data_IF_361002355355
#
_entry.id   IF_361002355355
#
_cell.length_a   1.000
_cell.length_b   1.000
_cell.length_c   1.000
_cell.angle_alpha   90.00
_cell.angle_beta   90.00
_cell.angle_gamma   90.00
#
_symmetry.space_group_name_H-M   'P 1'
#
loop_
_entity.id
_entity.type
_entity.pdbx_description
1 polymer ?
#
# COMPACT_ATOMS: atom_id res chain seq x y z
N UNK A 1 -46.83 26.46 -47.54
CA UNK A 1 -47.58 25.89 -46.91
C UNK A 1 -47.09 25.76 -45.64
N UNK A 2 -47.32 26.24 -44.85
CA UNK A 2 -46.95 26.49 -43.00
C UNK A 2 -46.71 24.98 -42.78
N UNK A 3 -45.76 24.57 -42.10
CA UNK A 3 -44.81 23.47 -41.55
C UNK A 3 -45.44 22.80 -40.73
N UNK A 4 -46.03 23.97 -39.59
CA UNK A 4 -47.12 23.54 -38.21
C UNK A 4 -48.30 23.29 -38.88
N UNK A 5 -49.03 23.00 -39.82
CA UNK A 5 -50.21 22.55 -40.28
C UNK A 5 -50.13 21.43 -40.91
N UNK A 6 -48.21 20.91 -41.90
CA UNK A 6 -48.55 19.57 -42.10
C UNK A 6 -47.93 17.99 -40.83
N UNK A 7 -47.80 19.17 -39.68
CA UNK A 7 -46.91 18.32 -38.59
C UNK A 7 -48.16 18.20 -37.25
N UNK A 8 -49.55 18.68 -37.54
CA UNK A 8 -50.62 18.83 -36.78
C UNK A 8 -51.31 17.58 -38.00
N UNK A 9 -51.16 17.74 -39.17
CA UNK A 9 -52.54 16.49 -39.35
C UNK A 9 -51.49 15.12 -39.47
N UNK A 10 -50.33 15.09 -39.57
CA UNK A 10 -49.11 14.07 -39.57
C UNK A 10 -49.23 13.39 -37.77
N UNK A 11 -49.33 14.39 -37.11
CA UNK A 11 -49.96 13.96 -35.24
C UNK A 11 -51.44 13.16 -35.01
N UNK A 12 -52.01 13.96 -36.27
CA UNK A 12 -54.00 13.50 -36.20
C UNK A 12 -53.69 12.65 -36.55
N UNK A 13 -52.88 11.72 -38.01
CA UNK A 13 -52.66 10.66 -38.65
C UNK A 13 -52.04 9.58 -37.32
N UNK A 14 -50.95 9.88 -36.87
CA UNK A 14 -50.15 9.14 -35.68
C UNK A 14 -51.78 8.43 -34.37
N UNK A 15 -52.00 9.67 -33.92
CA UNK A 15 -52.86 9.14 -32.98
C UNK A 15 -54.24 8.36 -33.51
N UNK A 16 -54.72 8.48 -34.60
CA UNK A 16 -55.53 7.46 -35.18
C UNK A 16 -54.92 5.99 -35.37
N UNK A 17 -54.26 5.88 -36.01
CA UNK A 17 -53.42 4.85 -36.33
C UNK A 17 -53.14 4.08 -34.91
N UNK A 18 -52.39 4.75 -33.38
CA UNK A 18 -52.24 4.36 -32.36
C UNK A 18 -53.47 3.71 -32.04
N UNK A 19 -54.43 4.37 -31.89
CA UNK A 19 -56.11 3.80 -31.17
C UNK A 19 -56.72 2.31 -32.28
N UNK A 20 -56.56 2.67 -33.36
CA UNK A 20 -56.67 1.58 -34.46
C UNK A 20 -55.81 -0.03 -33.87
N UNK A 21 -54.83 0.45 -33.66
CA UNK A 21 -53.64 -0.63 -33.04
C UNK A 21 -53.87 -1.26 -31.82
N UNK A 22 -54.24 -0.48 -30.94
CA UNK A 22 -54.97 -0.64 -29.24
C UNK A 22 -56.58 -1.31 -29.58
N UNK A 23 -57.30 -1.13 -30.48
CA UNK A 23 -58.46 -1.57 -30.72
C UNK A 23 -58.38 -3.08 -31.31
N UNK A 24 -57.67 -2.90 -32.20
CA UNK A 24 -57.08 -4.49 -32.82
C UNK A 24 -56.59 -5.57 -31.93
N UNK A 25 -55.32 -5.10 -31.28
CA UNK A 25 -55.04 -5.50 -29.71
C UNK A 25 -56.55 -6.07 -28.57
N UNK A 26 -56.46 -5.37 -28.62
CA UNK A 26 -58.01 -5.54 -27.45
C UNK A 26 -59.06 -6.25 -28.41
N UNK A 27 -59.42 -6.54 -29.30
CA UNK A 27 -60.51 -7.56 -29.93
C UNK A 27 -59.59 -9.06 -29.66
N UNK A 28 -58.09 -8.98 -30.44
CA UNK A 28 -57.18 -10.24 -30.51
C UNK A 28 -56.85 -10.93 -28.89
N UNK A 29 -57.39 -9.81 -27.63
CA UNK A 29 -56.56 -10.52 -26.64
C UNK A 29 -58.27 -10.36 -26.12
N UNK A 30 -59.59 -10.42 -26.67
CA UNK A 30 -60.62 -10.66 -25.83
C UNK A 30 -61.04 -11.85 -26.63
N UNK A 31 -60.91 -12.13 -27.82
CA UNK A 31 -61.37 -13.35 -28.88
C UNK A 31 -59.96 -14.59 -27.79
N UNK A 32 -58.93 -14.10 -27.87
CA UNK A 32 -57.94 -15.06 -27.43
C UNK A 32 -58.22 -15.79 -25.61
N UNK A 33 -58.84 -15.07 -25.05
CA UNK A 33 -59.28 -15.14 -23.59
C UNK A 33 -60.69 -15.93 -23.83
N UNK A 34 -61.62 -15.82 -25.01
CA UNK A 34 -63.33 -16.52 -25.23
C UNK A 34 -62.53 -18.12 -25.35
N UNK A 35 -61.61 -17.93 -26.29
CA UNK A 35 -60.99 -19.26 -26.89
C UNK A 35 -60.72 -20.26 -26.20
N UNK A 36 -59.76 -19.14 -24.57
CA UNK A 36 -59.13 -19.86 -23.66
C UNK A 36 -60.08 -20.39 -22.74
N UNK A 37 -61.69 -19.78 -22.64
CA UNK A 37 -62.88 -20.49 -21.49
C UNK A 37 -63.59 -21.07 -22.02
N UNK A 38 -63.61 -21.36 -23.48
CA UNK A 38 -64.37 -22.18 -24.28
C UNK A 38 -63.46 -23.85 -24.31
N UNK A 39 -62.37 -23.90 -24.70
CA UNK A 39 -61.34 -25.08 -24.30
C UNK A 39 -60.35 -24.62 -23.00
N UNK A 40 -60.55 -24.94 -21.95
CA UNK A 40 -59.71 -24.97 -20.90
C UNK A 40 -58.57 -25.81 -21.17
N UNK A 41 -58.55 -27.40 -21.41
CA UNK A 41 -58.14 -28.54 -21.03
C UNK A 41 -57.44 -28.74 -22.54
N UNK A 42 -57.26 -27.43 -23.66
CA UNK A 42 -56.32 -27.66 -25.03
C UNK A 42 -55.35 -27.22 -23.87
N UNK A 43 -54.53 -28.33 -23.49
CA UNK A 43 -53.00 -28.09 -23.58
C UNK A 43 -51.94 -27.67 -24.51
N UNK A 44 -51.12 -27.01 -24.50
CA UNK A 44 -50.41 -26.55 -25.77
C UNK A 44 -49.91 -28.24 -27.15
N UNK A 45 -50.83 -28.63 -27.81
CA UNK A 45 -50.35 -29.62 -28.95
C UNK A 45 -49.48 -28.44 -29.71
N UNK A 46 -48.27 -28.06 -29.34
CA UNK A 46 -47.17 -27.82 -30.01
C UNK A 46 -46.59 -29.06 -31.11
N UNK A 47 -47.63 -29.13 -32.06
CA UNK A 47 -47.54 -29.62 -33.27
C UNK A 47 -46.96 -28.86 -34.47
N UNK A 48 -45.62 -29.31 -34.56
CA UNK A 48 -44.57 -28.58 -35.37
C UNK A 48 -44.54 -28.21 -36.66
N UNK A 49 -45.84 -28.66 -37.25
CA UNK A 49 -46.28 -28.77 -38.50
C UNK A 49 -47.06 -27.34 -38.74
N UNK A 50 -47.58 -27.01 -37.60
CA UNK A 50 -48.69 -25.97 -37.52
C UNK A 50 -47.95 -24.76 -37.48
N UNK A 51 -46.75 -24.82 -36.39
CA UNK A 51 -45.92 -23.60 -36.54
C UNK A 51 -44.78 -23.42 -37.71
N UNK A 52 -44.80 -24.47 -38.84
CA UNK A 52 -43.78 -24.46 -39.75
C UNK A 52 -44.68 -23.79 -40.49
N UNK A 53 -46.39 -23.86 -40.56
CA UNK A 53 -47.35 -23.24 -41.63
C UNK A 53 -47.85 -21.55 -40.98
N UNK A 54 -47.72 -21.30 -39.73
CA UNK A 54 -47.71 -20.35 -38.95
C UNK A 54 -46.69 -19.34 -39.78
N UNK A 55 -44.78 -20.00 -39.80
CA UNK A 55 -43.94 -18.76 -39.98
C UNK A 55 -44.23 -18.55 -41.66
N UNK A 56 -44.75 -19.46 -42.31
CA UNK A 56 -45.30 -19.02 -43.75
C UNK A 56 -46.07 -17.42 -44.00
N UNK A 57 -46.61 -17.46 -43.03
CA UNK A 57 -47.69 -16.29 -43.15
C UNK A 57 -47.00 -14.71 -42.73
N UNK A 58 -47.14 -13.44 -42.75
CA UNK A 58 -46.73 -13.08 -42.02
C UNK A 58 -47.77 -11.95 -41.73
N UNK A 59 -48.53 -12.32 -40.31
CA UNK A 59 -49.93 -11.68 -39.76
C UNK A 59 -49.67 -10.11 -39.78
N UNK A 60 -50.41 -9.07 -40.02
CA UNK A 60 -50.53 -7.40 -39.77
C UNK A 60 -49.60 -7.08 -40.66
N UNK A 61 -50.51 -6.32 -41.54
CA UNK A 61 -49.73 -6.14 -43.07
C UNK A 61 -50.57 -4.28 -42.42
N UNK A 62 -49.15 -3.92 -42.68
CA UNK A 62 -49.43 -1.99 -42.25
C UNK A 62 -49.94 -1.75 -43.92
N UNK A 63 -51.11 -0.38 -43.79
CA UNK A 63 -51.48 0.31 -44.77
C UNK A 63 -50.99 0.75 -44.91
N UNK A 64 -50.97 1.61 -46.10
CA UNK A 64 -50.12 2.52 -46.84
C UNK A 64 -50.58 3.62 -46.12
N UNK A 65 -51.22 4.02 -45.39
CA UNK A 65 -51.63 5.38 -44.63
C UNK A 65 -50.26 5.51 -43.21
N UNK A 66 -50.11 4.38 -42.68
CA UNK A 66 -49.46 3.53 -41.38
C UNK A 66 -48.52 4.14 -41.35
N UNK A 67 -47.83 4.93 -40.42
CA UNK A 67 -46.41 5.96 -40.52
C UNK A 67 -45.50 4.92 -39.48
N UNK A 68 -45.89 3.50 -39.13
CA UNK A 68 -45.22 2.50 -38.51
C UNK A 68 -43.74 2.89 -38.68
N UNK A 69 -43.52 2.75 -40.17
CA UNK A 69 -41.79 2.96 -40.63
C UNK A 69 -41.18 3.95 -40.22
N UNK A 70 -41.97 5.26 -40.34
CA UNK A 70 -41.16 6.19 -39.67
C UNK A 70 -40.85 6.36 -38.22
N UNK A 71 -41.58 6.28 -37.63
CA UNK A 71 -41.84 5.77 -36.22
C UNK A 71 -41.03 5.08 -35.97
N UNK A 72 -40.78 3.82 -36.34
CA UNK A 72 -39.92 2.75 -35.86
C UNK A 72 -38.60 3.15 -35.96
N UNK A 73 -38.26 3.92 -37.28
CA UNK A 73 -36.67 4.22 -37.38
C UNK A 73 -36.47 5.47 -36.63
N UNK A 74 -37.56 6.14 -36.12
CA UNK A 74 -37.47 7.31 -35.46
C UNK A 74 -36.76 6.80 -34.11
N UNK A 75 -37.50 6.54 -33.62
CA UNK A 75 -37.75 6.04 -32.23
C UNK A 75 -36.45 4.82 -32.11
N UNK A 76 -35.53 4.15 -32.72
CA UNK A 76 -34.66 3.14 -32.53
C UNK A 76 -33.43 4.08 -32.97
N UNK A 77 -33.27 5.25 -34.12
CA UNK A 77 -32.10 6.07 -33.98
C UNK A 77 -31.62 6.67 -32.72
N UNK A 78 -33.08 7.57 -32.48
CA UNK A 78 -32.80 8.19 -31.31
C UNK A 78 -32.64 7.61 -30.27
N UNK A 79 -33.20 6.37 -29.49
CA UNK A 79 -32.82 5.37 -28.67
C UNK A 79 -31.08 5.53 -28.73
N UNK A 80 -31.16 4.51 -29.89
CA UNK A 80 -29.69 4.55 -30.20
C UNK A 80 -28.48 5.93 -29.92
N UNK A 81 -28.86 7.03 -30.52
CA UNK A 81 -28.43 8.27 -30.31
C UNK A 81 -27.91 8.56 -28.83
N UNK A 82 -29.13 8.13 -27.98
CA UNK A 82 -29.11 8.72 -26.03
C UNK A 82 -28.49 7.57 -25.77
N UNK A 83 -28.38 5.79 -26.41
CA UNK A 83 -27.26 5.48 -25.35
C UNK A 83 -26.02 5.26 -25.54
N UNK A 84 -25.53 5.82 -26.88
CA UNK A 84 -24.60 5.76 -27.48
C UNK A 84 -23.52 6.75 -26.88
N UNK A 85 -24.86 7.95 -26.86
CA UNK A 85 -24.43 9.02 -25.73
C UNK A 85 -23.81 8.77 -24.49
N UNK A 86 -25.18 7.99 -23.67
CA UNK A 86 -24.61 8.18 -22.58
C UNK A 86 -23.29 6.93 -22.21
N UNK A 87 -23.22 5.99 -23.11
CA UNK A 87 -22.09 4.99 -23.11
C UNK A 87 -20.64 5.83 -23.05
N UNK A 88 -20.49 6.79 -23.94
CA UNK A 88 -19.41 7.85 -24.73
C UNK A 88 -19.20 8.30 -23.01
N UNK A 89 -20.01 8.86 -22.62
CA UNK A 89 -20.28 10.01 -21.59
C UNK A 89 -19.85 8.93 -20.26
N UNK A 90 -20.05 7.51 -19.89
CA UNK A 90 -19.69 6.44 -18.93
C UNK A 90 -18.06 6.41 -18.88
N UNK A 91 -17.54 5.70 -20.37
CA UNK A 91 -16.46 5.30 -20.43
C UNK A 91 -15.17 6.55 -20.65
N UNK A 92 -15.83 7.70 -20.92
CA UNK A 92 -14.79 8.90 -20.80
C UNK A 92 -14.69 9.23 -19.12
N UNK A 93 -15.55 9.75 -18.36
CA UNK A 93 -15.58 9.88 -17.55
C UNK A 93 -14.63 9.31 -16.17
N UNK A 94 -15.09 7.75 -16.31
CA UNK A 94 -14.90 7.11 -15.46
C UNK A 94 -13.48 5.29 -15.92
N UNK A 95 -14.06 4.94 -17.19
CA UNK A 95 -12.96 3.71 -17.63
C UNK A 95 -11.63 4.71 -17.81
N UNK A 96 -11.58 5.37 -18.79
CA UNK A 96 -10.60 5.47 -19.58
C UNK A 96 -9.55 6.50 -18.94
N UNK A 97 -10.23 7.61 -18.44
CA UNK A 97 -8.92 8.18 -17.69
C UNK A 97 -8.88 7.67 -16.24
N UNK A 98 -9.02 6.87 -15.57
CA UNK A 98 -8.66 5.50 -14.36
C UNK A 98 -7.34 4.71 -15.20
N UNK A 99 -7.75 4.27 -16.09
CA UNK A 99 -6.94 3.71 -17.29
C UNK A 99 -5.78 3.65 -17.54
N UNK A 100 -5.56 5.45 -17.86
CA UNK A 100 -4.03 6.09 -18.53
C UNK A 100 -3.70 6.12 -17.12
N UNK A 101 -4.53 6.19 -16.11
CA UNK A 101 -3.61 6.64 -14.66
C UNK A 101 -2.86 5.57 -14.48
N UNK A 102 -3.57 3.91 -14.04
CA UNK A 102 -3.28 2.92 -14.10
C UNK A 102 -2.09 2.40 -14.79
N UNK A 103 -1.72 2.98 -16.05
CA UNK A 103 -0.95 2.50 -17.04
C UNK A 103 0.08 3.41 -16.71
N UNK A 104 0.36 4.43 -16.61
CA UNK A 104 1.39 5.63 -15.59
C UNK A 104 2.02 5.00 -14.81
N UNK A 105 1.00 4.50 -13.44
CA UNK A 105 1.85 3.89 -12.23
C UNK A 105 2.37 2.72 -12.29
N UNK A 106 2.04 1.93 -13.12
CA UNK A 106 2.41 0.65 -13.72
C UNK A 106 3.51 0.56 -14.44
N UNK A 107 3.56 1.10 -15.38
CA UNK A 107 4.87 2.19 -15.95
C UNK A 107 6.42 2.57 -15.41
N UNK A 108 6.04 3.61 -14.45
CA UNK A 108 6.37 3.75 -13.53
C UNK A 108 7.29 2.97 -12.52
N UNK A 109 6.27 1.87 -12.00
CA UNK A 109 6.82 0.90 -10.93
C UNK A 109 7.63 -0.01 -12.03
N UNK A 110 7.53 -0.67 -13.30
CA UNK A 110 8.15 -1.45 -14.00
C UNK A 110 9.16 -1.00 -14.22
N UNK A 111 9.55 0.57 -14.21
CA UNK A 111 11.06 0.99 -14.46
C UNK A 111 11.63 1.16 -13.31
N UNK A 112 11.26 1.43 -11.85
CA UNK A 112 11.49 1.34 -10.83
C UNK A 112 11.99 -0.50 -10.43
N UNK A 113 11.40 -1.27 -10.84
CA UNK A 113 12.01 -2.77 -10.88
C UNK A 113 13.11 -3.21 -11.87
N UNK A 114 12.83 -2.37 -13.07
CA UNK A 114 14.22 -2.69 -13.83
C UNK A 114 15.33 -2.25 -13.49
N UNK A 115 15.82 -0.83 -12.77
CA UNK A 115 16.37 -0.44 -11.86
C UNK A 115 16.98 -1.10 -10.75
N UNK A 116 16.29 -1.61 -9.87
CA UNK A 116 15.98 -1.95 -8.74
C UNK A 116 17.11 -3.62 -9.43
N UNK A 117 16.19 -4.31 -10.29
CA UNK A 117 17.13 -5.89 -11.06
C UNK A 117 18.44 -5.41 -11.63
N UNK A 118 18.54 -4.35 -12.10
CA UNK A 118 20.24 -3.95 -12.72
C UNK A 118 20.84 -3.45 -11.57
N UNK A 119 20.03 -3.36 -10.30
CA UNK A 119 21.35 -2.90 -9.32
C UNK A 119 21.31 -3.65 -8.04
N UNK A 120 20.68 -5.04 -8.28
CA UNK A 120 21.17 -6.41 -7.96
C UNK A 120 21.80 -7.17 -8.69
N UNK A 121 21.72 -7.06 -10.00
CA UNK A 121 22.54 -7.94 -11.03
C UNK A 121 24.10 -7.38 -10.96
N UNK A 122 24.22 -5.72 -10.59
CA UNK A 122 25.50 -5.29 -10.39
C UNK A 122 26.06 -5.54 -9.50
N UNK A 123 25.50 -5.78 -8.72
CA UNK A 123 25.45 -6.29 -6.71
C UNK A 123 26.02 -7.86 -7.14
N UNK A 124 25.26 -8.75 -7.75
CA UNK A 124 25.72 -10.35 -8.22
C UNK A 124 26.80 -10.48 -8.77
N UNK A 125 26.89 -9.91 -10.00
CA UNK A 125 28.13 -10.30 -11.02
C UNK A 125 29.53 -9.16 -10.39
N UNK A 126 29.48 -8.45 -9.29
CA UNK A 126 30.51 -8.00 -8.77
C UNK A 126 31.25 -6.57 -9.30
N UNK A 127 30.41 -5.82 -10.36
CA UNK A 127 30.75 -4.76 -10.96
C UNK A 127 30.93 -3.61 -9.87
N UNK A 128 30.07 -3.27 -9.33
CA UNK A 128 30.21 -2.43 -7.64
C UNK A 128 31.61 -3.00 -7.15
N UNK A 129 31.74 -3.97 -7.07
CA UNK A 129 32.91 -4.98 -5.88
C UNK A 129 34.17 -3.79 -6.99
N UNK A 130 34.09 -3.53 -8.35
CA UNK A 130 35.26 -2.96 -9.48
C UNK A 130 35.29 -1.30 -9.19
N UNK A 131 34.90 -0.34 -9.12
CA UNK A 131 34.41 0.35 -8.68
C UNK A 131 34.40 1.35 -7.15
N UNK A 132 34.34 0.27 -6.75
CA UNK A 132 35.08 0.39 -5.14
C UNK A 132 36.79 -0.52 -4.23
N UNK A 133 36.70 -1.11 -5.61
CA UNK A 133 38.24 -1.77 -5.50
C UNK A 133 39.30 -0.65 -5.60
N UNK A 134 39.58 0.76 -5.93
CA UNK A 134 40.86 1.49 -5.56
C UNK A 134 41.22 1.98 -4.61
N UNK A 135 40.33 1.61 -3.56
CA UNK A 135 40.74 1.76 -1.91
C UNK A 135 40.15 0.73 -1.02
N UNK A 136 41.10 0.22 -0.22
CA UNK A 136 40.93 -0.67 1.00
C UNK A 136 40.29 -1.84 0.54
N UNK A 137 40.92 -3.02 0.90
CA UNK A 137 40.34 -4.52 1.10
C UNK A 137 40.28 -4.37 2.60
N UNK A 138 39.91 -3.65 2.87
CA UNK A 138 39.65 -3.94 4.62
C UNK A 138 38.00 -3.55 5.15
N UNK A 139 37.44 -3.04 4.27
CA UNK A 139 35.94 -2.65 4.26
C UNK A 139 35.10 -4.04 4.50
N UNK A 140 35.39 -5.53 4.71
CA UNK A 140 34.52 -6.22 4.89
C UNK A 140 33.85 -5.84 6.53
N UNK A 141 32.56 -5.17 5.70
CA UNK A 141 31.42 -5.11 7.26
C UNK A 141 31.75 -5.96 7.84
N UNK A 142 31.85 -6.52 9.30
CA UNK A 142 31.98 -7.36 9.68
C UNK A 142 30.55 -7.44 10.10
N UNK A 143 29.78 -8.18 9.31
CA UNK A 143 28.00 -8.62 9.83
C UNK A 143 28.32 -9.35 11.54
N UNK A 144 27.69 -7.90 12.01
CA UNK A 144 28.41 -7.89 13.79
C UNK A 144 27.13 -8.93 14.19
N UNK A 145 27.25 -10.36 13.88
CA UNK A 145 26.48 -11.38 14.38
C UNK A 145 26.56 -11.76 15.83
N UNK A 146 27.64 -10.70 16.46
CA UNK A 146 28.52 -11.17 17.94
C UNK A 146 26.86 -11.14 18.54
N UNK A 147 26.66 -12.30 19.20
CA UNK A 147 25.68 -12.89 20.78
C UNK A 147 25.91 -11.49 21.41
N UNK A 148 24.80 -10.91 21.89
CA UNK A 148 25.35 -9.57 22.98
C UNK A 148 25.94 -10.02 24.24
N UNK A 149 25.95 -10.96 24.74
CA UNK A 149 27.20 -11.65 25.62
C UNK A 149 28.87 -11.89 24.60
N UNK A 150 28.72 -11.78 23.63
CA UNK A 150 29.79 -11.93 22.98
C UNK A 150 30.58 -10.40 22.94
N UNK A 151 29.69 -9.42 22.53
CA UNK A 151 30.07 -7.96 22.63
C UNK A 151 30.17 -7.34 23.88
N UNK A 152 29.45 -7.89 24.44
CA UNK A 152 29.54 -7.46 26.18
C UNK A 152 31.12 -7.75 26.81
N UNK A 153 31.40 -8.74 26.38
CA UNK A 153 32.93 -9.40 26.96
C UNK A 153 34.00 -8.99 26.02
N UNK A 154 33.71 -8.27 24.82
CA UNK A 154 35.00 -7.44 24.30
C UNK A 154 34.99 -6.06 24.65
N UNK A 155 33.72 -5.23 25.03
CA UNK A 155 33.30 -3.97 25.54
C UNK A 155 34.24 -4.57 27.56
N UNK A 156 33.68 -5.37 27.72
CA UNK A 156 34.55 -5.39 28.97
C UNK A 156 36.47 -5.64 28.97
N UNK A 157 36.74 -6.13 27.58
CA UNK A 157 38.06 -6.61 27.55
C UNK A 157 38.91 -5.37 27.14
N UNK A 158 38.16 -4.43 26.13
CA UNK A 158 38.42 -3.13 26.13
C UNK A 158 38.30 -2.44 26.75
N UNK A 159 37.36 -1.59 27.82
CA UNK A 159 37.51 -0.98 29.55
C UNK A 159 38.59 -1.49 30.23
N UNK A 160 38.98 -3.30 30.08
CA UNK A 160 40.30 -3.36 30.89
C UNK A 160 41.33 -3.05 30.33
N UNK A 161 41.62 -2.97 29.12
CA UNK A 161 43.25 -2.44 28.74
C UNK A 161 43.33 -1.15 28.57
N UNK A 162 41.65 -0.03 28.31
CA UNK A 162 42.11 0.96 28.59
C UNK A 162 42.74 1.60 29.88
N UNK A 163 41.65 1.07 30.67
CA UNK A 163 41.92 1.10 32.41
C UNK A 163 43.67 0.68 32.87
N UNK A 164 44.22 -0.12 31.97
CA UNK A 164 45.33 -0.86 32.69
C UNK A 164 46.57 -0.04 31.44
N UNK A 165 46.40 0.30 30.38
CA UNK A 165 47.19 0.78 29.70
C UNK A 165 47.64 1.97 29.65
N UNK A 166 45.97 3.08 29.74
CA UNK A 166 46.42 4.20 29.42
C UNK A 166 45.95 5.39 31.39
N UNK A 167 44.96 4.64 31.50
CA UNK A 167 44.23 5.71 32.88
C UNK A 167 45.31 5.10 33.87
N UNK A 168 45.49 4.23 34.02
CA UNK A 168 46.22 3.60 35.07
C UNK A 168 47.47 4.48 35.15
N UNK A 169 48.29 4.39 34.22
CA UNK A 169 49.33 4.74 33.74
C UNK A 169 49.57 6.22 34.19
N UNK A 170 48.74 7.08 33.68
CA UNK A 170 48.64 8.24 33.17
C UNK A 170 48.32 8.88 34.70
N UNK A 171 47.32 8.17 35.73
CA UNK A 171 46.82 8.73 36.44
C UNK A 171 47.74 8.14 38.11
N UNK A 172 48.77 7.21 37.91
CA UNK A 172 49.60 6.83 38.73
C UNK A 172 50.30 8.06 39.54
N UNK A 173 50.37 8.03 41.03
CA UNK A 173 51.09 9.07 41.53
C UNK A 173 53.00 7.94 41.46
N UNK A 174 53.72 9.26 41.32
CA UNK A 174 55.34 8.67 41.08
C UNK A 174 56.04 7.09 41.62
N UNK A 175 55.12 7.34 42.88
CA UNK A 175 56.13 6.13 43.83
C UNK A 175 55.28 4.73 44.21
N UNK A 176 53.69 4.83 43.17
CA UNK A 176 53.01 3.09 43.37
C UNK A 176 53.25 2.59 42.05
N UNK A 177 52.77 1.19 42.21
CA UNK A 177 52.80 0.44 40.99
C UNK A 177 51.37 0.65 40.21
N UNK A 178 51.92 0.78 39.17
CA UNK A 178 50.81 1.11 38.19
C UNK A 178 49.74 0.33 37.88
N UNK A 179 49.90 -1.07 38.00
CA UNK A 179 49.42 -1.75 37.85
C UNK A 179 48.50 -2.69 38.77
N UNK A 180 48.81 -2.54 40.37
CA UNK A 180 47.98 -2.65 41.25
C UNK A 180 47.07 -1.55 41.42
N UNK A 181 47.26 -0.02 40.92
CA UNK A 181 46.26 0.96 40.54
C UNK A 181 45.46 0.57 39.55
N UNK A 182 45.67 0.29 38.53
CA UNK A 182 45.12 -0.56 37.57
C UNK A 182 43.82 -1.39 37.79
N UNK A 183 43.92 -2.68 38.87
CA UNK A 183 43.31 -3.53 39.59
C UNK A 183 42.24 -3.05 40.82
N UNK A 184 42.49 -2.03 41.02
CA UNK A 184 41.70 -0.99 42.09
C UNK A 184 40.70 -0.01 41.15
N UNK A 185 41.16 0.72 40.29
CA UNK A 185 40.55 1.31 39.53
C UNK A 185 39.65 0.57 38.49
N UNK A 186 39.95 -0.81 38.67
CA UNK A 186 38.94 -1.65 37.90
C UNK A 186 37.67 -2.21 38.97
N UNK A 187 38.13 -2.47 39.63
CA UNK A 187 37.36 -3.04 40.81
C UNK A 187 35.99 -2.21 40.69
N UNK A 188 36.92 -0.75 41.26
CA UNK A 188 35.83 0.18 41.58
C UNK A 188 35.28 0.59 40.20
N UNK A 189 35.48 0.37 38.88
CA UNK A 189 34.28 0.59 37.70
C UNK A 189 33.98 -0.44 37.58
N UNK A 190 34.24 -2.12 38.02
CA UNK A 190 33.10 -2.96 37.89
C UNK A 190 32.18 -3.06 39.01
N UNK A 191 32.41 -2.50 40.27
CA UNK A 191 31.77 -2.11 41.07
C UNK A 191 30.50 -1.71 41.04
N UNK A 192 30.96 -0.45 40.20
CA UNK A 192 30.08 0.64 39.68
C UNK A 192 28.94 0.19 38.71
N UNK A 193 29.48 -0.56 37.44
CA UNK A 193 29.00 -0.96 36.59
C UNK A 193 27.69 -2.31 37.21
N UNK A 194 28.11 -3.14 37.87
CA UNK A 194 27.45 -4.79 38.66
C UNK A 194 26.82 -4.48 39.66
N UNK A 195 27.09 -3.75 40.35
CA UNK A 195 26.36 -3.98 42.12
C UNK A 195 26.02 -2.22 42.20
N UNK A 196 24.81 -2.05 41.78
CA UNK A 196 24.12 -0.75 42.70
C UNK A 196 24.38 0.45 42.64
N UNK A 197 25.17 0.74 41.40
CA UNK A 197 25.61 2.53 40.96
C UNK A 197 26.07 3.13 42.20
N UNK A 198 25.89 2.68 43.45
CA UNK A 198 26.77 3.68 44.44
C UNK A 198 28.26 3.07 45.09
N UNK A 199 28.89 3.93 44.96
CA UNK A 199 30.52 3.91 45.82
C UNK A 199 30.98 4.91 46.37
N UNK A 200 31.19 4.29 47.94
CA UNK A 200 31.62 4.93 48.88
C UNK A 200 33.12 6.20 48.63
N UNK A 201 32.73 7.11 48.37
CA UNK A 201 33.64 8.46 48.45
C UNK A 201 35.34 8.17 48.68
N UNK A 202 35.61 6.88 49.83
CA UNK A 202 36.69 6.27 50.23
C UNK A 202 37.12 5.83 49.54
N UNK A 203 36.09 5.13 48.35
CA UNK A 203 37.15 3.95 47.61
C UNK A 203 37.60 4.61 46.78
N UNK A 204 37.40 6.16 46.37
CA UNK A 204 38.35 6.67 45.40
C UNK A 204 39.23 7.86 46.16
N UNK A 205 39.70 7.19 47.72
CA UNK A 205 40.91 7.87 48.60
C UNK A 205 42.35 7.43 47.70
N UNK A 206 43.08 8.25 47.75
CA UNK A 206 44.21 8.14 47.56
C UNK A 206 44.94 8.14 46.18
N UNK A 207 45.36 7.19 45.60
CA UNK A 207 46.03 6.51 44.32
C UNK A 207 44.78 6.59 43.11
N UNK A 208 43.75 5.81 43.62
CA UNK A 208 42.42 5.90 42.90
C UNK A 208 41.32 7.92 42.63
N UNK A 209 41.96 8.50 43.17
CA UNK A 209 41.38 9.98 43.02
C UNK A 209 41.89 10.65 41.45
N UNK A 210 43.05 9.94 41.16
CA UNK A 210 42.61 10.75 39.42
C UNK A 210 41.37 10.35 39.04
N UNK A 211 41.33 9.28 38.95
CA UNK A 211 39.56 8.40 38.06
C UNK A 211 38.86 9.16 38.72
N UNK A 212 38.39 9.45 40.10
CA UNK A 212 37.21 10.21 40.65
C UNK A 212 37.20 11.55 39.84
N UNK A 213 38.01 12.13 39.68
CA UNK A 213 38.52 13.34 39.13
C UNK A 213 37.86 13.47 37.51
N UNK A 214 38.37 12.55 36.43
CA UNK A 214 37.91 12.26 35.43
C UNK A 214 36.58 11.50 35.02
N UNK A 215 35.90 10.80 35.95
CA UNK A 215 34.47 10.64 35.97
C UNK A 215 34.21 11.87 36.29
N UNK A 216 34.40 12.71 37.45
CA UNK A 216 33.44 13.72 37.53
C UNK A 216 33.29 14.96 36.88
N UNK A 217 35.12 15.24 35.86
CA UNK A 217 35.14 15.89 34.65
C UNK A 217 33.99 15.63 33.65
N UNK A 218 34.36 14.50 33.34
CA UNK A 218 33.70 13.88 31.93
C UNK A 218 31.94 13.72 32.30
N UNK A 219 31.32 14.54 33.47
CA UNK A 219 30.36 13.98 33.88
C UNK A 219 29.66 12.64 33.72
N UNK A 220 30.46 11.90 34.04
CA UNK A 220 29.55 10.42 33.91
C UNK A 220 29.39 10.09 35.45
N UNK A 221 29.57 10.97 36.38
CA UNK A 221 29.27 10.37 37.82
C UNK A 221 28.15 11.88 38.52
N UNK A 222 27.40 11.41 38.95
CA UNK A 222 26.05 11.94 40.05
C UNK A 222 26.87 11.86 41.91
N UNK A 223 27.20 13.25 42.52
CA UNK A 223 27.52 12.58 43.95
C UNK A 223 26.33 12.95 44.74
N UNK A 224 26.15 12.12 45.51
CA UNK A 224 24.58 12.38 46.72
C UNK A 224 24.79 13.65 47.25
N UNK A 225 23.52 14.39 48.20
CA UNK A 225 23.58 15.22 48.68
C UNK A 225 24.46 15.62 49.80
N UNK A 226 24.74 14.15 50.66
CA UNK A 226 25.91 13.89 51.38
C UNK A 226 26.93 14.47 50.81
N UNK A 227 28.10 14.73 49.96
CA UNK A 227 28.75 13.76 49.48
C UNK A 227 29.74 12.74 49.47
N UNK A 228 29.11 11.94 50.34
CA UNK A 228 29.26 10.79 50.82
C UNK A 228 29.48 9.46 49.99
N UNK A 229 28.43 9.58 48.74
CA UNK A 229 28.69 8.44 47.79
C UNK A 229 28.49 9.07 46.27
N UNK A 230 29.10 8.35 45.80
CA UNK A 230 29.17 8.75 44.06
C UNK A 230 28.40 7.58 43.34
N UNK A 231 27.50 8.04 41.94
CA UNK A 231 26.50 7.18 41.37
C UNK A 231 27.11 7.68 40.43
N UNK A 232 26.93 6.43 38.89
CA UNK A 232 27.03 7.02 37.82
C UNK A 232 25.73 7.03 37.28
N UNK A 233 25.69 7.80 36.25
CA UNK A 233 24.87 8.42 35.17
C UNK A 233 23.50 7.46 34.98
N UNK A 234 22.59 7.92 34.63
CA UNK A 234 21.72 6.50 34.40
C UNK A 234 21.99 6.62 32.68
N UNK A 235 22.72 5.83 32.10
CA UNK A 235 23.01 6.02 30.46
C UNK A 235 22.08 4.98 29.93
N UNK A 236 21.35 4.01 30.74
CA UNK A 236 19.54 3.33 29.83
C UNK A 236 18.66 4.11 29.59
N UNK A 237 18.52 5.64 29.84
CA UNK A 237 17.28 6.29 29.71
C UNK A 237 16.98 6.94 28.15
N UNK A 238 18.34 7.19 28.20
CA UNK A 238 18.17 8.17 26.59
C UNK A 238 17.89 7.04 25.42
N UNK A 239 17.63 6.06 25.33
CA UNK A 239 17.49 4.96 24.23
C UNK A 239 16.05 4.44 23.89
#
# INVERSE_FOLDING_TARGET
>A
MDDEGQLAIYKRSLIREIENKEYFLQQTTELLAELREREPDSGSNEEPKLWEEFLKRPMFFPDRSDPVGVSLAFCENRNRLNLNRQFLESNESQSLTMLQQVLEIQESLNQGLATLLELLSARLTGEMRHQRASNDENDARPEITDSIETQNNKLWDILNLLVGRFVAVDLCPPDADPQAIASEMRATLTHMIKKSGVVYMKNFQGPSSGLYRLLLKAKLVSTSEDGATVKLQDFSEEF
#
